data_IF_077461013396
#
_entry.id   IF_077461013396
#
_cell.length_a   1.000
_cell.length_b   1.000
_cell.length_c   1.000
_cell.angle_alpha   90.00
_cell.angle_beta   90.00
_cell.angle_gamma   90.00
#
_symmetry.space_group_name_H-M   'P 1'
#
loop_
_entity.id
_entity.type
_entity.pdbx_description
1 polymer ?
#
# COMPACT_ATOMS: atom_id res chain seq x y z
N UNK A 1 8.19 -21.80 7.93
CA UNK A 1 8.65 -22.11 6.78
C UNK A 1 7.71 -21.07 5.26
N UNK A 2 8.40 -21.44 4.78
CA UNK A 2 7.68 -19.79 2.99
C UNK A 2 6.18 -20.16 2.74
N UNK A 3 5.22 -19.65 2.35
CA UNK A 3 4.01 -20.33 2.12
C UNK A 3 4.35 -19.43 0.44
N UNK A 4 3.54 -20.11 -0.56
CA UNK A 4 3.24 -19.82 -1.71
C UNK A 4 2.11 -19.76 -2.33
N UNK A 5 1.23 -18.12 -2.63
CA UNK A 5 -0.26 -18.51 -2.70
C UNK A 5 -0.22 -17.86 -4.76
N UNK A 6 -1.34 -18.54 -4.99
CA UNK A 6 -1.47 -18.45 -6.50
C UNK A 6 -2.75 -17.61 -6.17
N UNK A 7 -2.57 -16.25 -7.08
CA UNK A 7 -3.94 -15.62 -6.64
C UNK A 7 -4.48 -14.79 -8.30
N UNK A 8 -4.99 -15.11 -8.44
CA UNK A 8 -6.31 -14.95 -9.64
C UNK A 8 -6.13 -13.17 -9.56
N UNK A 9 -6.03 -12.18 -10.11
CA UNK A 9 -6.56 -10.91 -9.76
C UNK A 9 -6.33 -9.92 -11.18
N UNK A 10 -6.87 -9.27 -11.79
CA UNK A 10 -6.49 -8.58 -12.81
C UNK A 10 -5.85 -7.22 -12.55
N UNK A 11 -5.01 -6.43 -13.41
CA UNK A 11 -3.96 -5.58 -13.19
C UNK A 11 -5.02 -4.46 -12.84
N UNK A 12 -4.99 -3.58 -12.19
CA UNK A 12 -5.34 -2.52 -11.85
C UNK A 12 -5.19 -0.99 -12.09
N UNK A 13 -3.75 -0.64 -12.41
CA UNK A 13 -2.86 -0.19 -13.14
C UNK A 13 -2.78 -0.15 -14.41
N UNK A 14 -2.62 1.31 -15.44
CA UNK A 14 -1.92 0.95 -16.76
C UNK A 14 -0.63 0.53 -16.95
N UNK A 15 0.71 0.54 -16.09
CA UNK A 15 1.64 -0.26 -15.64
C UNK A 15 1.60 -1.17 -14.83
N UNK A 16 0.98 -2.24 -14.61
CA UNK A 16 0.62 -3.04 -13.71
C UNK A 16 2.39 -3.86 -13.09
N UNK A 17 2.97 -4.00 -14.16
CA UNK A 17 4.45 -4.77 -13.98
C UNK A 17 5.55 -4.09 -14.96
N UNK A 18 7.10 -4.01 -14.11
CA UNK A 18 7.74 -4.11 -14.48
C UNK A 18 8.77 -5.48 -15.11
N UNK A 19 9.36 -5.96 -16.08
CA UNK A 19 10.26 -7.21 -16.20
C UNK A 19 11.55 -7.34 -15.59
N UNK A 20 11.66 -7.72 -14.92
CA UNK A 20 12.92 -7.88 -13.48
C UNK A 20 13.38 -9.04 -13.68
N UNK A 21 14.52 -9.47 -13.49
CA UNK A 21 15.42 -10.91 -13.50
C UNK A 21 15.55 -10.44 -11.81
N UNK A 22 14.62 -11.81 -11.43
CA UNK A 22 15.04 -12.08 -10.24
C UNK A 22 15.64 -14.09 -10.17
N UNK A 23 16.81 -13.82 -9.01
CA UNK A 23 17.71 -14.82 -9.24
C UNK A 23 18.46 -15.84 -10.78
N UNK A 24 18.34 -14.85 -11.91
CA UNK A 24 18.87 -15.55 -12.99
C UNK A 24 17.24 -15.42 -13.67
N UNK A 25 15.74 -15.54 -13.18
CA UNK A 25 14.70 -15.72 -13.82
C UNK A 25 14.06 -14.22 -14.43
N UNK A 26 13.94 -14.33 -15.51
CA UNK A 26 13.20 -13.15 -15.94
C UNK A 26 11.63 -13.17 -15.71
N UNK A 27 11.22 -12.36 -14.50
CA UNK A 27 10.09 -12.13 -14.10
C UNK A 27 9.18 -10.85 -14.05
N UNK A 28 7.85 -10.70 -14.61
CA UNK A 28 6.67 -9.57 -14.22
C UNK A 28 6.63 -9.32 -12.87
N UNK A 29 7.40 -8.40 -11.86
CA UNK A 29 6.99 -8.13 -11.03
C UNK A 29 6.26 -6.77 -10.75
N UNK A 30 5.35 -7.17 -9.84
CA UNK A 30 3.88 -5.83 -9.89
C UNK A 30 4.95 -4.67 -9.50
N UNK A 31 4.23 -3.41 -9.93
CA UNK A 31 4.81 -2.04 -9.71
C UNK A 31 4.16 -2.21 -8.20
N UNK A 32 5.10 -0.92 -7.13
CA UNK A 32 4.49 -0.11 -6.25
C UNK A 32 3.32 0.13 -6.18
N UNK A 33 2.51 1.04 -7.51
CA UNK A 33 1.63 1.67 -7.42
C UNK A 33 -0.08 0.30 -7.84
N UNK A 34 0.34 -0.64 -8.36
CA UNK A 34 -0.51 -1.93 -8.43
C UNK A 34 -0.51 -2.62 -7.00
N UNK A 35 0.84 -2.76 -6.31
CA UNK A 35 0.48 -3.45 -5.39
C UNK A 35 -0.61 -2.70 -4.28
N UNK A 36 0.24 -1.15 -4.35
CA UNK A 36 -1.32 -0.64 -3.02
C UNK A 36 -2.39 -0.67 -4.11
N UNK A 37 -3.05 -0.19 -4.71
CA UNK A 37 -3.87 -0.31 -5.39
C UNK A 37 -4.97 -2.04 -4.79
N UNK A 38 -4.01 -3.01 -5.51
CA UNK A 38 -4.70 -4.06 -4.57
C UNK A 38 -4.86 -4.36 -3.10
N UNK A 39 -3.87 -4.41 -3.13
CA UNK A 39 -4.30 -4.14 -1.25
C UNK A 39 -5.56 -3.20 -0.77
N UNK A 40 -5.55 -1.80 -1.21
CA UNK A 40 -6.55 -0.82 -1.39
C UNK A 40 -8.28 -1.40 -1.77
N UNK A 41 -7.80 -1.85 -3.02
CA UNK A 41 -9.33 -2.09 -3.40
C UNK A 41 -9.97 -3.66 -2.86
N UNK A 42 -8.94 -4.42 -2.71
CA UNK A 42 -9.32 -5.85 -2.24
C UNK A 42 -9.68 -6.28 -0.78
N UNK A 43 -8.61 -5.41 0.21
CA UNK A 43 -8.51 -5.80 1.61
C UNK A 43 -8.38 -4.35 2.44
N UNK A 44 -8.82 -3.10 1.69
CA UNK A 44 -8.64 -1.60 2.38
C UNK A 44 -9.17 -1.72 3.26
N UNK A 45 -10.79 -2.42 3.54
CA UNK A 45 -11.96 -2.51 4.63
C UNK A 45 -11.49 -3.24 6.15
N UNK A 46 -10.47 -4.27 5.88
CA UNK A 46 -10.03 -4.80 6.88
C UNK A 46 -8.49 -4.62 6.87
N UNK A 47 -7.63 -3.88 6.07
CA UNK A 47 -6.38 -3.42 6.61
C UNK A 47 -5.61 -3.73 7.62
N UNK A 48 -4.20 -4.79 7.99
CA UNK A 48 -3.96 -5.21 8.75
C UNK A 48 -2.49 -4.02 9.03
N UNK A 49 -1.99 -4.13 9.73
CA UNK A 49 -0.79 -3.02 10.04
C UNK A 49 0.09 -3.07 9.17
N UNK A 50 0.80 -3.91 8.49
CA UNK A 50 1.38 -4.67 7.32
C UNK A 50 0.93 -3.62 6.26
N UNK A 51 -0.61 -3.33 5.92
CA UNK A 51 -0.97 -3.14 4.83
C UNK A 51 -0.53 -1.20 4.89
N UNK A 52 -1.14 -1.16 6.27
CA UNK A 52 -0.38 0.59 6.31
C UNK A 52 0.86 0.82 6.67
N UNK A 53 2.10 -0.01 6.68
CA UNK A 53 2.71 0.12 6.65
C UNK A 53 3.82 -0.09 4.88
N UNK A 54 2.75 -0.74 4.25
CA UNK A 54 3.32 -0.83 2.92
C UNK A 54 2.61 0.32 1.68
N UNK A 55 1.42 0.96 2.76
CA UNK A 55 1.09 2.00 2.06
C UNK A 55 2.24 3.37 2.43
N UNK A 56 2.58 3.71 3.83
CA UNK A 56 3.04 4.81 4.10
C UNK A 56 4.55 4.43 3.53
N UNK A 57 5.43 3.06 3.58
CA UNK A 57 6.63 2.47 2.77
C UNK A 57 6.75 3.05 1.40
N UNK A 58 5.39 3.22 0.58
CA UNK A 58 5.71 2.40 -0.86
C UNK A 58 5.65 4.44 -0.75
N UNK A 59 5.12 5.18 -0.15
CA UNK A 59 4.94 6.68 -0.30
C UNK A 59 5.93 7.48 -0.09
N UNK A 60 6.88 7.53 0.59
CA UNK A 60 8.18 7.47 0.67
C UNK A 60 9.44 7.96 -0.86
N UNK A 61 8.86 7.38 -1.77
CA UNK A 61 9.54 6.90 -2.46
C UNK A 61 8.65 7.44 -3.57
N UNK A 62 7.18 6.72 -3.87
CA UNK A 62 6.14 6.90 -5.19
C UNK A 62 4.54 7.43 -5.12
N UNK A 63 4.81 8.48 -3.85
CA UNK A 63 3.31 9.33 -3.61
C UNK A 63 2.96 9.59 -4.61
N UNK A 64 3.25 10.51 -5.68
CA UNK A 64 2.73 10.89 -7.02
C UNK A 64 2.02 9.28 -7.72
N UNK A 65 3.08 8.63 -8.30
CA UNK A 65 2.17 7.21 -8.92
C UNK A 65 1.11 6.27 -7.77
N UNK A 66 1.63 6.41 -6.35
CA UNK A 66 0.62 5.72 -5.82
C UNK A 66 -0.61 6.89 -5.52
N UNK A 67 -0.89 7.45 -4.85
CA UNK A 67 -2.19 8.94 -5.39
C UNK A 67 -2.85 8.79 -6.83
N UNK A 68 -2.01 8.65 -7.77
CA UNK A 68 -2.56 8.50 -9.27
C UNK A 68 -3.38 7.17 -9.43
N UNK A 69 -2.34 5.88 -8.85
CA UNK A 69 -3.03 4.83 -9.11
C UNK A 69 -4.55 4.53 -7.91
N UNK A 70 -4.62 5.73 -7.09
CA UNK A 70 -5.62 4.84 -5.96
C UNK A 70 -6.79 6.08 -6.65
N UNK A 71 -6.32 7.05 -7.10
CA UNK A 71 -7.41 8.00 -7.76
C UNK A 71 -8.81 7.19 -8.44
N UNK A 72 -8.22 6.67 -9.04
CA UNK A 72 -9.33 5.40 -9.94
C UNK A 72 -10.40 4.60 -8.86
N UNK A 73 -9.97 4.60 -7.34
CA UNK A 73 -10.89 4.01 -6.85
C UNK A 73 -11.44 4.59 -5.58
N UNK A 74 -12.30 5.85 -5.51
CA UNK A 74 -12.65 6.42 -4.57
C UNK A 74 -12.99 6.16 -3.02
N UNK A 75 -14.09 4.99 -3.71
CA UNK A 75 -14.63 4.46 -2.22
C UNK A 75 -14.22 3.28 -1.74
N UNK A 76 -13.44 2.85 -2.32
CA UNK A 76 -12.12 1.65 -1.32
C UNK A 76 -11.33 2.68 -0.94
N UNK A 77 -11.25 3.86 -1.07
CA UNK A 77 -10.19 4.57 -0.47
C UNK A 77 -10.53 5.38 0.59
N UNK A 78 -11.97 5.40 0.71
CA UNK A 78 -12.46 5.95 1.95
C UNK A 78 -13.15 5.07 3.01
N UNK A 79 -13.41 3.73 2.51
CA UNK A 79 -13.49 2.86 3.16
C UNK A 79 -12.03 2.36 4.03
N UNK A 80 -11.27 2.61 3.16
CA UNK A 80 -9.73 2.09 4.13
C UNK A 80 -9.19 3.13 4.73
N UNK A 81 -9.53 4.69 4.59
CA UNK A 81 -9.29 5.38 5.42
C UNK A 81 -10.01 5.54 6.82
N UNK A 82 -11.75 5.59 6.56
CA UNK A 82 -12.33 5.00 7.58
C UNK A 82 -12.08 3.59 8.47
N UNK A 83 -11.54 2.75 7.94
CA UNK A 83 -11.08 1.95 9.20
C UNK A 83 -9.79 1.99 9.65
N UNK A 84 -8.81 2.91 8.85
CA UNK A 84 -7.67 3.40 9.35
C UNK A 84 -8.20 4.14 10.77
N UNK A 85 -8.89 4.90 10.55
CA UNK A 85 -9.29 5.87 11.80
C UNK A 85 -9.48 5.36 12.68
N UNK A 86 -10.62 4.31 12.80
CA UNK A 86 -10.89 3.88 13.93
C UNK A 86 -10.09 2.78 14.64
N UNK A 87 -8.69 2.81 14.13
CA UNK A 87 -7.49 2.05 14.75
C UNK A 87 -6.51 2.69 15.69
N UNK A 88 -6.27 2.09 17.06
CA UNK A 88 -5.45 2.41 18.03
C UNK A 88 -4.58 2.53 17.52
N UNK A 89 -3.33 4.00 17.37
CA UNK A 89 -2.35 4.11 17.49
C UNK A 89 -1.25 3.56 17.83
N UNK A 90 -1.36 3.28 18.88
CA UNK A 90 -0.26 2.64 19.84
C UNK A 90 -0.06 1.27 19.18
N UNK A 91 -1.63 0.58 19.73
CA UNK A 91 -1.47 -1.03 18.99
C UNK A 91 -1.01 -1.18 18.03
N UNK A 92 -1.37 0.00 16.83
CA UNK A 92 -0.63 -0.17 15.35
C UNK A 92 0.89 0.17 15.37
N UNK A 93 1.87 0.77 16.12
CA UNK A 93 2.92 1.14 16.22
C UNK A 93 3.01 -0.03 16.58
N UNK A 94 3.12 -0.73 17.80
CA UNK A 94 3.90 -1.67 18.54
C UNK A 94 3.47 -3.28 17.42
N UNK A 95 2.55 -3.39 16.47
CA UNK A 95 2.06 -4.61 15.93
C UNK A 95 2.98 -4.21 14.32
N UNK A 96 3.60 -2.65 14.06
CA UNK A 96 4.18 -2.36 12.67
C UNK A 96 6.02 -2.81 13.45
N UNK A 97 6.06 -2.31 14.49
CA UNK A 97 7.54 -2.99 15.54
C UNK A 97 7.97 -4.08 15.38
N UNK A 98 7.03 -4.81 15.09
CA UNK A 98 7.22 -6.34 15.02
C UNK A 98 7.72 -6.98 13.90
N UNK A 99 7.44 -6.18 12.54
CA UNK A 99 7.67 -7.07 11.58
C UNK A 99 9.05 -6.75 11.05
N UNK A 100 9.38 -7.29 10.35
CA UNK A 100 10.74 -8.21 9.73
C UNK A 100 10.90 -6.96 8.82
N UNK A 101 11.13 -5.36 8.80
CA UNK A 101 11.51 -4.30 7.90
C UNK A 101 12.98 -3.64 7.59
N UNK A 102 13.32 -3.82 6.80
CA UNK A 102 14.62 -3.20 6.48
C UNK A 102 15.04 -2.30 7.14
N UNK A 103 16.43 -2.04 7.18
CA UNK A 103 16.87 -1.01 8.24
C UNK A 103 16.31 0.91 7.79
N UNK A 104 16.94 0.62 5.86
CA UNK A 104 16.27 2.24 5.63
C UNK A 104 15.03 2.66 5.75
N UNK A 105 14.01 1.77 6.42
CA UNK A 105 12.47 1.73 6.54
C UNK A 105 12.23 1.71 8.26
N UNK A 106 13.21 1.35 9.03
CA UNK A 106 12.76 1.41 9.97
C UNK A 106 11.96 2.50 10.82
N UNK A 107 12.67 4.10 10.44
CA UNK A 107 12.15 5.23 10.78
C UNK A 107 10.77 5.51 10.10
N UNK A 108 10.07 4.33 9.58
CA UNK A 108 9.15 4.77 9.04
C UNK A 108 8.20 4.11 9.96
N UNK A 109 8.42 3.14 10.85
CA UNK A 109 7.62 2.43 11.19
C UNK A 109 6.60 3.19 12.52
N UNK A 110 7.33 4.13 12.97
CA UNK A 110 6.20 4.73 13.71
C UNK A 110 5.45 5.57 13.46
N UNK A 111 5.47 5.87 12.33
CA UNK A 111 4.55 7.63 11.70
C UNK A 111 3.97 6.75 10.63
N UNK A 112 3.98 5.31 10.96
CA UNK A 112 2.73 4.47 9.21
C UNK A 112 1.64 4.75 9.30
N UNK A 113 1.36 4.72 10.19
CA UNK A 113 -0.56 5.40 10.31
C UNK A 113 -0.69 6.65 9.95
N UNK A 114 0.15 7.56 10.41
CA UNK A 114 -0.71 8.80 9.97
C UNK A 114 0.03 9.41 8.68
N UNK A 115 1.16 8.43 8.42
CA UNK A 115 1.34 8.83 7.21
C UNK A 115 0.78 8.04 5.95
N UNK A 116 0.25 6.94 6.37
CA UNK A 116 -0.58 6.51 5.41
C UNK A 116 -2.03 6.70 5.07
N UNK A 117 -2.91 7.97 6.50
CA UNK A 117 -3.79 8.23 6.35
C UNK A 117 -3.79 9.61 5.33
N UNK A 118 -2.37 10.31 5.49
CA UNK A 118 -2.19 11.51 4.90
C UNK A 118 -2.33 11.42 2.76
N UNK A 119 -1.64 10.60 2.66
CA UNK A 119 -2.07 9.35 1.67
C UNK A 119 -3.08 9.56 0.60
N UNK A 120 -4.12 8.99 1.68
CA UNK A 120 -5.38 8.60 1.21
C UNK A 120 -6.35 10.25 1.38
N UNK A 121 -5.85 10.82 2.17
CA UNK A 121 -6.88 11.93 2.31
C UNK A 121 -6.39 12.88 0.89
N UNK A 122 -4.80 12.72 0.86
CA UNK A 122 -4.59 13.26 -0.64
C UNK A 122 -4.77 13.09 -1.71
N UNK A 123 -5.39 11.23 -1.87
CA UNK A 123 -6.03 10.54 -2.89
C UNK A 123 -8.06 12.06 -2.99
N UNK A 124 -8.07 11.32 -1.46
CA UNK A 124 -9.54 11.91 -1.66
C UNK A 124 -9.52 13.30 -1.81
N UNK A 125 -9.21 14.00 -1.49
CA UNK A 125 -8.83 15.84 -2.06
C UNK A 125 -8.72 16.41 -3.17
N UNK A 126 -7.83 15.39 -4.22
CA UNK A 126 -7.75 15.35 -5.53
C UNK A 126 -8.61 15.51 -6.76
N UNK A 127 -8.40 16.45 -7.34
CA UNK A 127 -9.52 16.41 -8.16
C UNK A 127 -9.76 14.97 -9.15
N UNK A 128 -10.76 14.11 -9.20
CA UNK A 128 -10.67 12.98 -10.36
C UNK A 128 -10.05 13.93 -11.73
N UNK A 129 -9.26 13.06 -12.15
CA UNK A 129 -8.30 12.84 -13.56
C UNK A 129 -9.54 12.30 -14.45
N UNK A 130 -9.99 12.66 -15.01
CA UNK A 130 -11.27 12.02 -15.75
C UNK A 130 -10.24 11.57 -17.01
#
# INVERSE_FOLDING_TARGET
MGEIDFIVAGALTKAPFKVQDVEGRTVRLETLPEIIAKKVYHRGSEAKPRDIFDIAAAARSQLGPVVNALSAFPEQVARTRERLEKLNPEFVGRAIAQLMIMLDYEASAADSLDAAIVVLDEVLSSPQKT
#
